data_IF_932526110903
#
_entry.id   IF_932526110903
#
_cell.length_a   1.000
_cell.length_b   1.000
_cell.length_c   1.000
_cell.angle_alpha   90.00
_cell.angle_beta   90.00
_cell.angle_gamma   90.00
#
_symmetry.space_group_name_H-M   'P 1'
#
loop_
_entity.id
_entity.type
_entity.pdbx_description
1 polymer ?
#
# COMPACT_ATOMS: atom_id res chain seq x y z
N UNK A 1 -0.40 18.79 -1.61
CA UNK A 1 -0.80 17.78 -2.49
C UNK A 1 -1.85 17.01 -1.92
N UNK A 2 -3.28 17.14 -2.31
CA UNK A 2 -4.41 16.50 -1.79
C UNK A 2 -4.48 14.99 -2.11
N UNK A 3 -4.21 13.85 -1.36
CA UNK A 3 -3.99 12.36 -2.12
C UNK A 3 -5.74 11.92 -1.43
N UNK A 4 -6.61 11.48 -2.46
CA UNK A 4 -7.53 10.92 -1.90
C UNK A 4 -7.41 9.40 -2.36
N UNK A 5 -7.50 8.58 -1.03
CA UNK A 5 -7.41 7.55 -1.33
C UNK A 5 -9.03 6.45 -0.36
N UNK A 6 -9.36 5.61 -1.35
CA UNK A 6 -10.64 4.72 -1.49
C UNK A 6 -10.18 3.32 -0.59
N UNK A 7 -10.22 3.56 1.01
CA UNK A 7 -8.86 2.44 1.21
C UNK A 7 -10.81 1.36 1.60
N UNK A 8 -10.72 0.13 0.79
CA UNK A 8 -11.82 -0.67 1.75
C UNK A 8 -11.78 -0.87 3.18
N UNK A 9 -13.06 -1.37 3.31
CA UNK A 9 -13.75 -1.34 4.58
C UNK A 9 -12.65 -2.51 5.43
N UNK A 10 -12.31 -3.70 4.61
CA UNK A 10 -11.25 -4.68 5.20
C UNK A 10 -10.20 -4.63 5.41
N UNK A 11 -9.25 -2.71 5.39
CA UNK A 11 -8.04 -2.20 5.83
C UNK A 11 -8.20 -1.93 7.29
N UNK A 12 -9.69 -1.97 7.72
CA UNK A 12 -9.37 -2.31 9.44
C UNK A 12 -9.28 -3.37 10.11
N UNK A 13 -9.46 -4.28 9.55
CA UNK A 13 -9.21 -5.80 10.20
C UNK A 13 -7.30 -5.88 10.00
N UNK A 14 -6.34 -5.06 9.76
CA UNK A 14 -5.11 -5.53 9.95
C UNK A 14 -4.21 -4.49 10.10
N UNK A 15 -2.85 -4.61 10.65
CA UNK A 15 -2.37 -3.40 11.49
C UNK A 15 -1.55 -2.76 10.50
N UNK A 16 -1.27 -3.52 9.36
CA UNK A 16 -0.35 -3.18 7.89
C UNK A 16 -0.36 -3.65 6.70
N UNK A 17 0.14 -3.38 5.88
CA UNK A 17 0.25 -3.98 4.43
C UNK A 17 1.03 -3.15 3.39
N UNK A 18 0.53 -3.85 1.94
CA UNK A 18 0.82 -2.93 1.31
C UNK A 18 -0.10 -2.35 -0.20
N UNK A 19 -0.36 -1.09 -0.17
CA UNK A 19 -0.71 -0.25 -1.38
C UNK A 19 -1.04 -1.23 -2.51
N UNK A 20 -1.65 -1.71 -3.54
CA UNK A 20 -1.82 -2.06 -4.58
C UNK A 20 -3.10 -1.52 -5.80
N UNK A 21 -2.04 -0.79 -6.51
CA UNK A 21 -3.08 0.10 -7.41
C UNK A 21 -2.95 0.53 -8.47
N UNK A 22 -2.79 1.57 -8.91
CA UNK A 22 -2.40 2.20 -10.25
C UNK A 22 -2.49 3.89 -10.38
N UNK A 23 -1.45 4.64 -10.72
CA UNK A 23 -1.44 6.00 -10.69
C UNK A 23 -2.82 6.36 -12.00
N UNK A 24 -3.61 7.54 -11.78
CA UNK A 24 -3.58 8.06 -12.77
C UNK A 24 -2.96 8.64 -13.92
N UNK A 25 -3.06 8.65 -15.29
CA UNK A 25 -2.11 8.80 -16.03
C UNK A 25 -2.33 10.71 -16.12
N UNK A 26 -1.31 11.61 -16.27
CA UNK A 26 -1.61 12.86 -16.42
C UNK A 26 -2.42 13.82 -14.98
N UNK A 27 -2.83 13.02 -13.89
CA UNK A 27 -2.90 13.21 -12.45
C UNK A 27 -2.05 13.27 -11.24
N UNK A 28 -2.04 13.77 -10.57
CA UNK A 28 -1.21 13.81 -9.41
C UNK A 28 -2.56 12.79 -8.16
N UNK A 29 -2.82 11.55 -8.52
CA UNK A 29 -3.46 11.03 -8.05
C UNK A 29 -3.28 9.32 -8.57
N UNK A 30 -3.97 8.37 -7.93
CA UNK A 30 -3.67 7.03 -7.61
C UNK A 30 -5.01 6.36 -7.15
N UNK A 31 -5.69 5.44 -7.71
CA UNK A 31 -6.64 4.36 -7.52
C UNK A 31 -6.12 3.15 -6.65
N UNK A 32 -6.58 2.90 -5.72
CA UNK A 32 -5.99 1.58 -4.70
C UNK A 32 -7.03 0.24 -4.72
N UNK A 33 -6.60 -0.84 -5.50
CA UNK A 33 -7.61 -1.55 -5.94
C UNK A 33 -7.61 -2.55 -4.94
N UNK A 34 -6.56 -3.25 -4.43
CA UNK A 34 -6.53 -4.01 -3.31
C UNK A 34 -5.47 -3.53 -2.14
N UNK A 35 -5.38 -4.18 -0.78
CA UNK A 35 -4.68 -4.01 0.20
C UNK A 35 -3.91 -5.72 0.13
N UNK A 36 -2.79 -6.05 0.39
CA UNK A 36 -2.02 -7.37 0.77
C UNK A 36 -1.92 -6.99 2.51
N UNK A 37 -2.25 -7.50 3.77
CA UNK A 37 -1.82 -7.54 4.58
C UNK A 37 -0.52 -8.05 4.78
N UNK A 38 0.30 -7.68 6.10
CA UNK A 38 1.26 -8.22 6.91
C UNK A 38 0.74 -9.31 7.73
N UNK A 39 1.88 -10.37 7.21
CA UNK A 39 2.89 -10.75 6.69
C UNK A 39 2.77 -10.99 5.42
N UNK A 40 3.72 -10.80 4.57
CA UNK A 40 3.72 -11.23 3.18
C UNK A 40 5.10 -11.56 2.46
N UNK A 41 4.79 -12.61 1.31
CA UNK A 41 6.41 -13.16 0.35
C UNK A 41 6.61 -12.48 -0.20
N UNK A 42 7.36 -11.44 -0.63
CA UNK A 42 7.82 -10.85 -1.77
C UNK A 42 7.57 -11.37 -3.41
N UNK A 43 7.76 -12.72 -3.25
CA UNK A 43 7.57 -13.44 -4.85
C UNK A 43 6.17 -13.56 -4.99
N UNK A 44 5.36 -14.16 -3.94
CA UNK A 44 3.94 -14.28 -4.30
C UNK A 44 3.28 -12.98 -4.26
N UNK A 45 3.68 -11.59 -3.76
CA UNK A 45 3.12 -10.31 -4.21
C UNK A 45 3.07 -10.09 -5.36
N UNK A 46 4.52 -10.65 -6.20
CA UNK A 46 4.92 -10.54 -7.34
C UNK A 46 3.83 -11.24 -8.42
N UNK A 47 3.88 -12.30 -8.02
CA UNK A 47 2.89 -13.34 -9.34
C UNK A 47 1.35 -12.82 -8.60
N UNK A 48 1.03 -12.18 -7.57
CA UNK A 48 -0.20 -11.84 -8.02
C UNK A 48 -0.59 -10.37 -8.73
N UNK A 49 0.20 -9.70 -8.50
CA UNK A 49 0.29 -8.95 -9.35
C UNK A 49 0.15 -8.95 -10.85
N UNK A 50 0.96 -9.47 -11.57
CA UNK A 50 1.74 -10.47 -13.06
C UNK A 50 0.04 -11.33 -13.19
N UNK A 51 -1.28 -12.02 -11.92
CA UNK A 51 -2.04 -12.28 -12.57
C UNK A 51 -3.39 -11.46 -12.52
N UNK A 52 -3.35 -10.09 -11.53
CA UNK A 52 -4.01 -9.55 -11.87
C UNK A 52 -3.73 -8.58 -12.99
N UNK A 53 -2.53 -8.14 -13.33
CA UNK A 53 -2.40 -7.52 -14.60
C UNK A 53 -3.27 -8.31 -16.11
N UNK A 54 -2.56 -9.32 -15.69
CA UNK A 54 -2.84 -10.62 -16.84
C UNK A 54 -4.56 -10.60 -16.89
N UNK A 55 -4.98 -10.55 -16.18
CA UNK A 55 -6.70 -10.58 -16.21
C UNK A 55 -7.60 -9.51 -16.32
N UNK A 56 -6.85 -8.31 -15.94
CA UNK A 56 -7.46 -6.97 -15.99
C UNK A 56 -7.30 -6.07 -17.11
N UNK A 57 -6.24 -6.57 -17.96
CA UNK A 57 -5.12 -5.48 -19.08
C UNK A 57 -5.18 -4.41 -18.67
N UNK A 58 -4.78 -4.10 -17.05
CA UNK A 58 -4.37 -2.42 -16.60
C UNK A 58 -3.69 -3.09 -15.29
N UNK A 59 -2.88 -2.04 -15.97
CA UNK A 59 -1.12 -1.92 -14.89
C UNK A 59 -1.62 -1.71 -13.72
N UNK A 60 -0.82 -2.77 -12.76
CA UNK A 60 -1.38 -2.51 -11.33
C UNK A 60 0.28 -3.01 -10.61
N UNK A 61 0.82 -2.21 -9.76
CA UNK A 61 1.53 -1.94 -8.84
C UNK A 61 1.56 -2.04 -7.73
N UNK A 62 2.82 -2.17 -6.27
CA UNK A 62 2.61 -1.74 -5.33
C UNK A 62 2.73 -0.29 -5.71
N UNK A 63 2.08 0.28 -4.86
CA UNK A 63 2.56 2.14 -4.68
C UNK A 63 3.09 2.47 -3.60
N UNK A 64 2.94 1.56 -2.17
CA UNK A 64 3.57 2.00 -1.51
C UNK A 64 3.14 1.24 0.15
N UNK A 65 2.75 1.88 1.07
CA UNK A 65 2.59 1.06 1.92
C UNK A 65 1.41 1.65 3.23
N UNK A 66 1.02 1.23 4.25
CA UNK A 66 0.09 1.26 5.21
C UNK A 66 0.18 0.85 6.51
N UNK A 67 0.06 1.54 7.55
CA UNK A 67 0.03 1.11 9.11
C UNK A 67 -0.92 1.65 9.91
N UNK A 68 -1.12 1.16 11.01
CA UNK A 68 -1.89 1.11 11.87
C UNK A 68 -0.47 1.83 13.36
N UNK A 69 -0.92 3.22 13.46
CA UNK A 69 0.01 3.59 14.19
C UNK A 69 -0.26 2.77 15.94
N UNK A 70 -0.61 2.15 16.33
CA UNK A 70 -0.95 1.54 17.23
C UNK A 70 0.24 0.45 18.30
N UNK A 71 0.93 -0.36 17.43
CA UNK A 71 1.50 -1.78 18.19
C UNK A 71 2.92 -1.58 17.68
N UNK A 72 3.82 -0.72 17.33
CA UNK A 72 5.24 -1.66 17.06
C UNK A 72 6.22 -0.30 17.63
N UNK A 73 7.63 -0.30 18.35
CA UNK A 73 8.42 0.16 18.16
C UNK A 73 9.24 0.67 17.02
N UNK A 74 8.54 2.03 16.90
CA UNK A 74 7.91 2.64 15.61
C UNK A 74 9.25 2.96 14.36
N UNK A 75 10.48 2.59 14.43
CA UNK A 75 11.48 2.25 14.08
C UNK A 75 11.71 1.19 13.18
N UNK A 76 11.63 0.01 13.79
CA UNK A 76 11.64 -1.61 13.24
C UNK A 76 10.91 -2.00 12.02
N UNK A 77 9.53 -1.81 12.31
CA UNK A 77 8.57 -2.19 11.18
C UNK A 77 8.28 -1.02 9.98
N UNK A 78 8.39 0.60 10.49
CA UNK A 78 8.81 1.93 9.74
C UNK A 78 9.86 1.27 8.89
N UNK A 79 10.93 1.05 9.23
CA UNK A 79 12.20 1.06 8.10
C UNK A 79 12.31 -0.11 7.54
N UNK A 80 11.36 -1.62 7.99
CA UNK A 80 11.38 -2.41 7.21
C UNK A 80 9.90 -1.69 6.21
N UNK A 81 9.23 -1.69 6.37
CA UNK A 81 7.86 -1.08 5.14
C UNK A 81 8.54 0.02 4.34
N UNK A 82 9.43 0.83 4.53
CA UNK A 82 10.19 1.52 3.69
C UNK A 82 11.05 1.38 3.05
N UNK A 83 11.98 0.07 3.10
CA UNK A 83 13.18 -0.84 2.59
C UNK A 83 12.50 -1.63 1.62
N UNK A 84 10.98 -1.84 1.63
CA UNK A 84 9.79 -2.64 0.79
C UNK A 84 10.07 -1.81 -0.49
N UNK A 85 10.00 -0.50 -0.67
CA UNK A 85 10.36 0.43 -1.97
C UNK A 85 11.72 0.02 -2.58
N UNK A 86 12.54 -0.48 -1.81
CA UNK A 86 13.51 -1.44 -2.96
C UNK A 86 13.39 -3.11 -3.47
N UNK A 87 12.19 -3.31 -3.22
CA UNK A 87 11.81 -4.54 -3.87
C UNK A 87 10.69 -4.48 -5.02
N UNK A 88 10.10 -3.38 -4.28
CA UNK A 88 8.33 -2.52 -5.19
C UNK A 88 8.92 -1.45 -5.85
N UNK A 89 9.77 -1.07 -6.88
CA UNK A 89 10.32 0.32 -6.94
C UNK A 89 9.15 0.69 -7.92
N UNK A 90 8.61 2.20 -7.40
CA UNK A 90 7.45 3.18 -7.42
C UNK A 90 7.80 4.17 -7.29
N UNK A 91 7.57 5.13 -8.41
CA UNK A 91 7.67 6.87 -8.08
C UNK A 91 6.33 7.36 -8.36
N UNK A 92 5.77 7.98 -7.60
CA UNK A 92 5.88 8.23 -5.99
C UNK A 92 5.66 7.02 -5.21
N UNK A 93 6.81 7.15 -4.07
CA UNK A 93 5.69 6.03 -3.01
C UNK A 93 4.82 6.36 -1.63
N UNK A 94 3.95 5.72 -1.46
CA UNK A 94 2.61 6.26 -0.62
C UNK A 94 3.27 5.71 0.42
N UNK A 95 2.93 6.52 1.91
CA UNK A 95 3.41 6.04 2.90
C UNK A 95 2.04 6.04 3.90
N UNK A 96 0.83 5.86 4.37
CA UNK A 96 -0.60 6.03 5.05
C UNK A 96 -0.06 5.54 6.40
N UNK A 97 -0.26 6.41 7.32
CA UNK A 97 -0.53 6.11 8.73
C UNK A 97 -1.69 6.24 9.13
N UNK A 98 -2.04 5.35 10.04
CA UNK A 98 -3.36 5.76 10.67
C UNK A 98 -3.19 6.48 11.66
N UNK A 99 -4.39 7.95 12.36
CA UNK A 99 -3.49 8.16 13.45
C UNK A 99 -3.91 7.75 14.66
N UNK A 100 -3.11 7.64 16.04
CA UNK A 100 -3.87 6.90 17.16
C UNK A 100 -5.48 7.52 17.35
N UNK A 101 -6.71 6.62 17.79
CA UNK A 101 -7.54 6.71 17.99
C UNK A 101 -8.50 7.52 16.84
N UNK A 102 -8.44 7.65 15.57
CA UNK A 102 -9.27 8.25 14.29
C UNK A 102 -9.43 7.46 13.33
N UNK A 103 -10.60 7.46 12.55
CA UNK A 103 -10.30 7.22 11.16
C UNK A 103 -9.36 7.79 9.91
N UNK A 104 -8.57 8.81 10.48
CA UNK A 104 -8.08 9.89 9.96
C UNK A 104 -6.93 8.89 9.35
N UNK A 105 -6.64 9.25 8.31
CA UNK A 105 -4.98 8.97 7.60
C UNK A 105 -4.32 10.20 7.05
N UNK A 106 -3.17 9.61 7.41
CA UNK A 106 -1.79 10.92 6.81
C UNK A 106 -0.50 10.48 6.34
#
# INVERSE_FOLDING_TARGET
MVLKVFFPTCCASADSGLLVGRWVPGQSSAVILAVVHFPFIPIQVKELLAQVQKASQVPVAVLGTWCHRQQEPQESLGNFLEGLGTIFSHDPWLQLCRERGTRLWS
#
